data_IF_379118005429
#
_entry.id   IF_379118005429
#
_cell.length_a   1.000
_cell.length_b   1.000
_cell.length_c   1.000
_cell.angle_alpha   90.00
_cell.angle_beta   90.00
_cell.angle_gamma   90.00
#
_symmetry.space_group_name_H-M   'P 1'
#
loop_
_entity.id
_entity.type
_entity.pdbx_description
1 polymer ?
#
# COMPACT_ATOMS: atom_id res chain seq x y z
N UNK A 1 1.01 -28.30 13.91
CA UNK A 1 2.23 -28.22 12.56
C UNK A 1 3.33 -28.11 13.69
N UNK A 2 4.58 -28.55 12.52
CA UNK A 2 6.10 -28.93 13.45
C UNK A 2 7.23 -28.16 12.78
N UNK A 3 7.41 -27.14 12.58
CA UNK A 3 8.30 -26.53 11.58
C UNK A 3 9.88 -26.56 12.43
N UNK A 4 10.64 -27.21 11.47
CA UNK A 4 11.67 -27.95 12.08
C UNK A 4 13.05 -27.29 11.45
N UNK A 5 14.30 -27.02 12.31
CA UNK A 5 14.93 -26.29 12.14
C UNK A 5 15.28 -25.31 11.23
N UNK A 6 14.80 -24.44 12.16
CA UNK A 6 14.66 -22.74 11.47
C UNK A 6 15.41 -21.75 12.74
N UNK A 7 16.14 -20.72 12.03
CA UNK A 7 16.15 -19.82 13.14
C UNK A 7 15.47 -18.72 13.45
N UNK A 8 15.16 -18.63 14.86
CA UNK A 8 14.32 -17.50 15.34
C UNK A 8 15.14 -16.44 15.97
N UNK A 9 15.12 -15.23 15.86
CA UNK A 9 15.52 -13.83 16.91
C UNK A 9 15.65 -14.25 17.97
N UNK A 10 16.84 -14.11 18.96
CA UNK A 10 16.35 -14.16 20.30
C UNK A 10 16.58 -15.79 21.14
N UNK A 11 16.18 -16.81 19.51
CA UNK A 11 16.26 -17.88 20.31
C UNK A 11 17.49 -19.05 19.63
N UNK A 12 17.87 -18.57 18.31
CA UNK A 12 19.10 -19.36 17.46
C UNK A 12 18.40 -20.14 16.44
N UNK A 13 19.32 -21.33 16.33
CA UNK A 13 18.22 -22.17 15.78
C UNK A 13 17.48 -23.25 16.21
N UNK A 14 16.32 -23.34 16.13
CA UNK A 14 14.94 -24.21 16.58
C UNK A 14 14.28 -25.02 15.88
N UNK A 15 13.55 -25.54 16.41
CA UNK A 15 12.11 -26.34 15.82
C UNK A 15 11.10 -25.08 17.27
N UNK A 16 10.10 -25.28 15.72
CA UNK A 16 8.48 -23.71 16.26
C UNK A 16 7.54 -24.91 15.83
N UNK A 17 6.75 -25.16 17.24
CA UNK A 17 5.59 -26.20 17.22
C UNK A 17 4.69 -25.08 17.03
N UNK A 18 3.48 -25.42 16.04
CA UNK A 18 2.33 -24.35 15.72
C UNK A 18 1.08 -25.31 16.37
N UNK A 19 -0.50 -24.35 17.03
CA UNK A 19 -1.36 -25.16 17.52
C UNK A 19 -2.25 -24.33 18.22
N UNK A 20 -3.62 -24.62 17.29
CA UNK A 20 -4.85 -23.69 17.52
C UNK A 20 -4.55 -22.42 17.02
N UNK A 21 -3.97 -22.28 15.86
CA UNK A 21 -3.72 -21.26 15.26
C UNK A 21 -2.33 -19.83 15.90
N UNK A 22 -1.80 -21.01 17.13
CA UNK A 22 -0.70 -19.84 17.88
C UNK A 22 0.53 -20.46 17.62
N UNK A 23 1.76 -19.67 18.40
CA UNK A 23 2.85 -20.62 18.21
C UNK A 23 3.00 -21.59 20.31
N UNK A 24 2.90 -22.92 19.61
CA UNK A 24 2.71 -23.40 21.41
C UNK A 24 4.05 -23.86 21.61
N UNK A 25 5.44 -23.13 21.19
CA UNK A 25 6.41 -23.03 21.45
C UNK A 25 7.37 -23.49 21.02
N UNK A 26 8.79 -22.50 21.11
CA UNK A 26 10.10 -22.60 20.60
C UNK A 26 11.14 -23.43 21.19
N UNK A 27 11.61 -24.24 20.79
CA UNK A 27 13.12 -24.87 21.42
C UNK A 27 13.64 -25.65 20.11
N UNK A 28 15.04 -26.81 21.01
CA UNK A 28 16.09 -27.25 20.43
C UNK A 28 15.59 -28.72 20.11
N UNK A 29 15.37 -29.70 19.26
CA UNK A 29 14.95 -30.81 18.91
C UNK A 29 13.77 -31.32 19.57
N UNK A 30 12.58 -30.78 19.33
CA UNK A 30 11.56 -31.12 19.87
C UNK A 30 10.66 -32.27 18.45
N UNK A 31 10.09 -33.47 19.92
CA UNK A 31 9.69 -34.68 19.44
C UNK A 31 8.56 -34.61 18.52
N UNK A 32 8.62 -34.96 17.65
CA UNK A 32 7.31 -35.46 16.35
C UNK A 32 7.91 -35.32 15.15
N UNK A 33 7.39 -35.59 14.13
CA UNK A 33 7.63 -35.47 12.44
C UNK A 33 7.50 -34.42 12.53
N UNK A 34 8.87 -33.49 11.61
CA UNK A 34 8.44 -32.21 11.04
C UNK A 34 7.73 -32.27 9.59
N UNK A 35 6.66 -31.19 10.18
CA UNK A 35 5.85 -31.06 8.54
C UNK A 35 6.67 -30.46 7.71
N UNK A 36 7.13 -29.20 8.10
CA UNK A 36 8.12 -28.20 7.52
C UNK A 36 9.68 -28.19 7.62
N UNK A 37 10.38 -28.58 7.01
CA UNK A 37 12.16 -27.91 7.09
C UNK A 37 12.19 -26.88 7.06
N UNK A 38 12.57 -25.87 7.71
CA UNK A 38 13.20 -24.63 7.48
C UNK A 38 14.65 -24.63 7.51
N UNK A 39 15.45 -25.94 7.08
CA UNK A 39 16.74 -26.01 6.45
C UNK A 39 17.76 -24.75 7.02
N UNK A 40 17.51 -24.34 8.44
CA UNK A 40 18.29 -23.43 8.93
C UNK A 40 17.40 -21.95 8.79
N UNK A 41 16.89 -21.52 7.52
CA UNK A 41 16.15 -20.31 7.21
C UNK A 41 15.77 -19.48 8.47
N UNK A 42 15.53 -18.33 8.41
CA UNK A 42 14.95 -17.63 9.29
C UNK A 42 13.21 -17.81 9.41
N UNK A 43 12.93 -17.25 10.48
CA UNK A 43 11.59 -17.94 10.63
C UNK A 43 11.05 -16.49 11.31
N UNK A 44 10.24 -15.82 10.64
CA UNK A 44 9.74 -14.15 11.26
C UNK A 44 8.35 -14.53 11.71
N UNK A 45 8.12 -13.24 12.17
CA UNK A 45 6.71 -12.22 11.92
C UNK A 45 5.86 -12.32 10.64
N UNK A 46 4.89 -12.85 10.13
CA UNK A 46 4.39 -12.26 8.77
C UNK A 46 4.64 -10.88 8.96
N UNK A 47 4.65 -10.08 6.88
CA UNK A 47 4.65 -9.04 6.71
C UNK A 47 3.73 -8.58 6.64
N UNK A 48 3.18 -7.29 6.97
CA UNK A 48 1.85 -6.81 7.11
C UNK A 48 2.28 -5.76 6.41
N UNK A 49 1.32 -5.48 5.14
CA UNK A 49 0.91 -4.03 4.63
C UNK A 49 0.36 -3.09 4.96
N UNK A 50 0.62 -2.04 5.61
CA UNK A 50 0.30 -1.21 5.98
C UNK A 50 -0.79 -0.21 5.45
N UNK A 51 -0.62 -0.18 4.29
CA UNK A 51 -1.40 0.93 3.52
C UNK A 51 -1.53 0.49 1.42
N UNK A 52 -2.53 -0.69 1.44
CA UNK A 52 -2.88 -0.96 0.01
C UNK A 52 -4.29 -0.97 -0.35
N UNK A 53 -4.19 -0.74 -1.64
CA UNK A 53 -5.61 -0.71 -2.30
C UNK A 53 -6.07 -2.00 -3.25
N UNK A 54 -6.67 -2.97 -1.93
CA UNK A 54 -7.06 -4.01 -2.55
C UNK A 54 -7.95 -4.63 -3.44
N UNK A 55 -8.89 -3.40 -3.79
CA UNK A 55 -9.63 -3.85 -4.87
C UNK A 55 -9.38 -3.06 -6.10
N UNK A 56 -8.44 -1.97 -5.93
CA UNK A 56 -7.94 -1.40 -7.11
C UNK A 56 -6.85 -2.55 -7.71
N UNK A 57 -6.10 -2.85 -6.69
CA UNK A 57 -4.75 -3.94 -7.02
C UNK A 57 -5.33 -5.63 -7.45
N UNK A 58 -6.65 -5.82 -7.27
CA UNK A 58 -7.46 -7.22 -7.71
C UNK A 58 -7.96 -6.83 -9.22
N UNK A 59 -8.23 -5.12 -9.14
CA UNK A 59 -8.96 -5.20 -10.32
C UNK A 59 -7.78 -4.79 -11.90
N UNK A 60 -6.76 -4.63 -11.17
CA UNK A 60 -5.66 -4.42 -12.46
C UNK A 60 -5.43 -5.53 -12.99
N UNK A 61 -5.19 -6.59 -12.91
CA UNK A 61 -5.21 -7.99 -13.60
C UNK A 61 -6.24 -7.88 -15.01
N UNK A 62 -7.20 -7.20 -14.81
CA UNK A 62 -8.18 -6.94 -16.24
C UNK A 62 -8.00 -5.42 -16.40
N UNK A 63 -6.73 -4.92 -16.15
CA UNK A 63 -6.51 -3.61 -16.63
C UNK A 63 -5.23 -3.77 -17.65
N UNK A 64 -5.53 -2.47 -18.20
CA UNK A 64 -4.16 -2.57 -19.25
C UNK A 64 -2.83 -1.36 -18.78
N UNK A 65 -1.84 -1.92 -18.51
CA UNK A 65 -1.10 -0.88 -17.90
C UNK A 65 0.00 -0.39 -18.44
N UNK A 66 -0.79 1.73 -18.45
CA UNK A 66 -0.24 2.65 -19.54
C UNK A 66 1.08 3.69 -18.99
N UNK A 67 1.40 3.24 -17.66
CA UNK A 67 2.33 3.91 -17.17
C UNK A 67 4.24 4.61 -18.33
N UNK A 68 5.12 5.20 -17.44
CA UNK A 68 6.16 5.47 -17.75
C UNK A 68 6.37 4.10 -18.81
N UNK A 69 6.88 3.39 -17.18
CA UNK A 69 7.79 2.28 -17.81
C UNK A 69 6.82 1.05 -18.40
N UNK A 70 5.55 1.04 -18.86
CA UNK A 70 4.99 0.20 -19.58
C UNK A 70 4.39 0.65 -21.44
N UNK A 71 3.86 1.93 -20.89
CA UNK A 71 3.84 2.81 -22.27
C UNK A 71 5.19 3.27 -23.18
N UNK A 72 5.67 3.90 -22.35
CA UNK A 72 6.71 4.61 -23.04
C UNK A 72 6.77 5.82 -23.11
N UNK A 73 5.58 6.01 -24.05
CA UNK A 73 5.32 7.20 -25.30
C UNK A 73 3.97 6.98 -25.91
N UNK A 74 3.73 7.93 -26.62
CA UNK A 74 2.59 7.88 -27.10
C UNK A 74 1.93 7.00 -27.98
N UNK A 75 3.14 6.86 -28.43
CA UNK A 75 2.30 5.68 -29.80
C UNK A 75 2.78 4.38 -28.88
N UNK A 76 3.50 3.55 -28.04
CA UNK A 76 3.18 2.88 -27.26
C UNK A 76 1.66 3.15 -26.61
N UNK A 77 1.14 4.25 -26.07
CA UNK A 77 -0.03 4.11 -25.14
C UNK A 77 -1.19 3.69 -26.33
N UNK A 78 -0.75 4.76 -27.41
CA UNK A 78 -2.11 4.32 -28.45
C UNK A 78 -1.91 2.84 -28.77
N UNK A 79 -0.79 2.02 -29.05
CA UNK A 79 -0.99 0.46 -29.46
C UNK A 79 -1.20 0.01 -27.88
N UNK A 80 -1.55 0.11 -26.80
CA UNK A 80 -2.04 -0.43 -25.84
C UNK A 80 -3.26 -0.18 -25.84
N UNK A 81 -3.95 1.19 -26.21
CA UNK A 81 -5.47 1.08 -26.38
C UNK A 81 -5.98 0.86 -27.35
N UNK A 82 -5.48 0.62 -28.30
CA UNK A 82 -5.68 -0.41 -29.75
C UNK A 82 -5.88 -1.83 -29.60
N UNK A 83 -4.85 -2.56 -28.80
CA UNK A 83 -4.47 -3.46 -28.52
C UNK A 83 -6.45 -4.35 -28.30
N UNK A 84 -6.24 -5.61 -28.38
CA UNK A 84 -7.52 -6.76 -28.33
C UNK A 84 -8.90 -6.44 -29.68
N UNK A 85 -10.05 -6.95 -29.31
CA UNK A 85 -11.03 -6.79 -30.32
C UNK A 85 -11.55 -5.49 -30.36
N UNK A 86 -11.65 -4.97 -31.89
CA UNK A 86 -12.43 -4.11 -31.94
C UNK A 86 -13.82 -3.57 -31.18
N UNK A 87 -14.18 -2.38 -30.55
CA UNK A 87 -15.65 -2.24 -30.26
C UNK A 87 -15.42 -2.48 -28.65
N UNK A 88 -14.68 -3.37 -27.88
CA UNK A 88 -14.65 -3.54 -26.89
C UNK A 88 -13.96 -2.84 -25.16
N UNK A 89 -14.78 -2.52 -24.26
CA UNK A 89 -14.11 -1.75 -23.21
C UNK A 89 -12.62 -1.72 -23.02
N UNK A 90 -11.79 -0.96 -22.95
CA UNK A 90 -10.52 -0.77 -22.38
C UNK A 90 -10.31 -0.03 -21.31
N UNK A 91 -9.91 -0.52 -20.38
CA UNK A 91 -9.80 -0.05 -18.99
C UNK A 91 -8.27 -0.31 -19.01
N UNK A 92 -7.48 1.12 -19.25
CA UNK A 92 -6.02 1.62 -18.61
C UNK A 92 -5.82 2.03 -17.37
N UNK A 93 -4.46 1.75 -16.73
CA UNK A 93 -4.24 2.22 -15.76
C UNK A 93 -2.76 2.78 -15.45
N UNK A 94 -2.21 3.77 -14.80
CA UNK A 94 -1.24 3.84 -14.28
C UNK A 94 -0.87 5.36 -14.88
N UNK A 95 -1.49 5.78 -15.70
CA UNK A 95 -1.20 6.78 -16.45
C UNK A 95 -0.60 8.11 -16.13
N UNK A 96 0.48 8.22 -16.26
CA UNK A 96 1.01 9.79 -16.40
C UNK A 96 1.49 10.92 -17.80
N UNK A 97 1.44 12.53 -17.28
CA UNK A 97 1.76 13.39 -18.07
C UNK A 97 2.72 13.51 -18.99
N UNK A 98 3.90 12.74 -18.13
CA UNK A 98 5.07 12.45 -18.92
C UNK A 98 5.18 11.17 -20.60
N UNK A 99 3.57 10.28 -20.54
CA UNK A 99 3.48 9.52 -21.73
C UNK A 99 3.37 10.43 -22.74
N UNK A 100 2.36 10.99 -22.70
CA UNK A 100 1.30 11.90 -23.69
C UNK A 100 0.92 12.79 -23.74
N UNK A 101 1.56 13.78 -22.67
CA UNK A 101 0.94 15.06 -22.02
C UNK A 101 -0.37 15.19 -21.15
N UNK A 102 -0.60 15.90 -20.81
CA UNK A 102 -2.23 15.76 -20.79
C UNK A 102 -3.56 15.37 -21.35
N UNK A 103 -4.54 14.45 -20.97
CA UNK A 103 -5.60 13.49 -21.40
C UNK A 103 -6.65 14.48 -21.29
N UNK A 104 -7.30 14.48 -22.15
CA UNK A 104 -8.95 15.05 -22.36
C UNK A 104 -9.72 13.60 -23.50
N UNK A 105 -11.13 13.73 -23.18
CA UNK A 105 -12.24 12.76 -23.85
C UNK A 105 -11.51 13.09 -25.95
N UNK A 106 -11.12 14.00 -26.08
CA UNK A 106 -11.23 14.22 -27.87
C UNK A 106 -9.63 13.64 -28.00
N UNK A 107 -8.49 14.18 -27.17
CA UNK A 107 -7.19 13.06 -27.72
C UNK A 107 -7.37 12.08 -27.57
N UNK A 108 -8.16 11.29 -26.56
CA UNK A 108 -8.62 9.92 -26.43
C UNK A 108 -9.30 9.42 -27.68
N UNK A 109 -10.17 10.27 -28.12
CA UNK A 109 -10.94 9.98 -29.66
C UNK A 109 -9.93 9.82 -30.65
N UNK A 110 -9.05 10.70 -30.98
CA UNK A 110 -7.52 10.50 -31.68
C UNK A 110 -7.13 9.08 -31.24
N UNK A 111 -6.72 8.32 -30.23
CA UNK A 111 -6.56 7.45 -29.62
C UNK A 111 -6.75 5.97 -30.33
N UNK A 112 -8.06 6.43 -29.77
CA UNK A 112 -8.60 5.24 -29.92
C UNK A 112 -10.53 5.25 -30.61
N UNK A 113 -10.42 5.49 -31.81
CA UNK A 113 -11.76 6.08 -32.25
C UNK A 113 -12.94 4.93 -32.50
N UNK A 114 -12.27 4.01 -32.17
CA UNK A 114 -13.27 2.88 -32.51
C UNK A 114 -13.85 2.16 -31.43
N UNK A 115 -13.55 2.54 -30.09
CA UNK A 115 -13.43 1.60 -29.02
C UNK A 115 -14.29 2.48 -27.55
N UNK A 116 -15.03 2.17 -26.70
CA UNK A 116 -14.68 2.88 -25.85
C UNK A 116 -13.76 2.77 -24.54
N UNK A 117 -13.33 3.96 -24.04
CA UNK A 117 -11.74 3.77 -23.53
C UNK A 117 -11.98 5.18 -22.25
N UNK A 118 -11.74 4.08 -21.06
CA UNK A 118 -11.13 4.90 -19.86
C UNK A 118 -10.22 4.79 -19.46
N UNK A 119 -9.76 5.74 -19.18
CA UNK A 119 -7.77 5.50 -18.76
C UNK A 119 -7.41 6.01 -17.45
N UNK A 120 -6.86 5.99 -16.12
CA UNK A 120 -6.80 6.38 -14.67
C UNK A 120 -5.46 6.54 -15.15
N UNK A 121 -4.95 7.70 -14.25
CA UNK A 121 -3.92 8.40 -14.06
C UNK A 121 -3.26 7.94 -12.74
N UNK A 122 -1.97 7.71 -12.61
CA UNK A 122 -1.49 6.92 -11.44
C UNK A 122 -1.43 7.03 -10.11
N UNK A 123 -1.94 8.50 -9.84
CA UNK A 123 -2.45 8.89 -8.38
C UNK A 123 -3.73 8.43 -8.00
N UNK A 124 -4.87 7.43 -8.70
CA UNK A 124 -6.25 6.94 -8.62
C UNK A 124 -6.87 8.00 -8.98
N UNK A 125 -6.79 9.46 -8.30
CA UNK A 125 -7.76 10.36 -8.55
C UNK A 125 -8.38 10.77 -9.49
N UNK A 126 -7.66 10.56 -11.44
CA UNK A 126 -8.86 11.44 -12.09
C UNK A 126 -9.02 9.70 -12.89
N UNK A 127 -9.91 9.82 -13.44
CA UNK A 127 -10.63 9.08 -14.73
C UNK A 127 -10.74 10.26 -16.27
N UNK A 128 -10.19 9.56 -17.02
CA UNK A 128 -10.36 10.44 -18.68
C UNK A 128 -10.87 9.38 -19.37
N UNK A 129 -12.18 9.60 -19.72
CA UNK A 129 -12.75 8.64 -20.98
C UNK A 129 -13.31 9.11 -21.98
N UNK A 130 -13.00 9.08 -23.09
CA UNK A 130 -13.66 8.76 -24.74
C UNK A 130 -14.70 9.29 -24.76
N UNK A 131 -14.85 9.61 -26.07
CA UNK A 131 -16.42 10.22 -26.09
C UNK A 131 -17.42 8.95 -26.47
N UNK A 132 -16.93 7.60 -27.36
CA UNK A 132 -17.24 6.71 -27.10
C UNK A 132 -17.84 5.81 -25.65
N UNK A 133 -17.12 6.04 -24.87
CA UNK A 133 -17.08 5.77 -23.17
C UNK A 133 -18.40 6.10 -22.63
N UNK A 134 -18.41 7.53 -23.07
CA UNK A 134 -19.20 8.53 -22.40
C UNK A 134 -20.76 8.40 -22.65
N UNK A 135 -20.35 7.69 -24.16
CA UNK A 135 -22.07 7.23 -24.94
C UNK A 135 -22.43 6.21 -24.45
N UNK A 136 -21.48 5.45 -24.09
CA UNK A 136 -22.12 4.14 -23.81
C UNK A 136 -22.13 4.10 -22.29
N UNK A 137 -21.98 5.04 -21.49
CA UNK A 137 -22.37 5.33 -20.09
C UNK A 137 -23.95 5.99 -20.08
N UNK A 138 -24.13 6.75 -21.16
CA UNK A 138 -24.97 7.36 -20.93
C UNK A 138 -25.00 8.84 -20.57
N UNK A 139 -23.59 9.21 -20.49
CA UNK A 139 -22.93 10.56 -19.99
C UNK A 139 -22.86 11.43 -21.07
N UNK A 140 -23.51 11.54 -22.19
CA UNK A 140 -22.29 12.34 -23.50
C UNK A 140 -23.34 13.72 -23.55
N UNK A 141 -23.89 14.27 -22.25
CA UNK A 141 -24.42 15.65 -22.21
C UNK A 141 -22.69 16.70 -21.92
N UNK A 142 -21.78 16.73 -22.59
CA UNK A 142 -21.25 17.78 -23.07
C UNK A 142 -19.87 17.70 -21.43
N UNK A 143 -18.67 17.87 -21.50
CA UNK A 143 -17.44 18.01 -20.61
C UNK A 143 -16.48 17.72 -21.69
N UNK A 144 -15.11 17.50 -20.90
CA UNK A 144 -13.72 17.00 -20.98
C UNK A 144 -13.34 15.79 -20.89
N UNK A 145 -14.20 15.09 -20.44
CA UNK A 145 -14.16 13.65 -20.27
C UNK A 145 -12.89 12.89 -18.68
N UNK A 146 -12.75 14.51 -18.05
CA UNK A 146 -12.01 14.63 -16.85
C UNK A 146 -12.92 14.28 -16.07
N UNK A 147 -12.73 13.28 -14.95
CA UNK A 147 -13.40 12.75 -13.75
C UNK A 147 -12.62 12.73 -12.50
N UNK A 148 -12.66 13.41 -11.91
CA UNK A 148 -11.87 13.99 -10.96
C UNK A 148 -12.55 13.38 -9.45
N UNK A 149 -12.16 12.37 -8.78
CA UNK A 149 -12.85 11.59 -7.07
C UNK A 149 -13.43 11.43 -7.95
N UNK A 150 -13.93 11.03 -8.56
CA UNK A 150 -15.63 10.23 -9.14
C UNK A 150 -15.94 8.85 -9.23
N UNK A 151 -14.77 8.22 -8.72
CA UNK A 151 -15.06 6.43 -8.89
C UNK A 151 -16.18 5.82 -8.33
N UNK A 152 -16.61 6.94 -7.17
CA UNK A 152 -18.15 6.13 -7.02
C UNK A 152 -19.35 6.70 -7.82
N UNK A 153 -19.33 7.83 -8.35
CA UNK A 153 -20.03 8.62 -9.23
C UNK A 153 -20.22 7.38 -10.54
N UNK A 154 -19.05 7.18 -10.76
CA UNK A 154 -18.84 6.48 -11.89
C UNK A 154 -18.99 4.66 -11.79
N UNK A 155 -19.15 4.19 -11.06
CA UNK A 155 -19.48 2.88 -10.10
C UNK A 155 -20.89 2.81 -11.38
N UNK A 156 -20.80 1.91 -12.06
CA UNK A 156 -22.05 1.36 -12.82
C UNK A 156 -22.44 2.32 -13.52
N UNK A 157 -21.55 3.06 -14.68
CA UNK A 157 -21.47 3.95 -15.83
C UNK A 157 -20.75 3.15 -16.41
N UNK A 158 -19.88 1.57 -16.51
CA UNK A 158 -18.98 0.84 -17.08
C UNK A 158 -18.64 -0.39 -17.04
N UNK A 159 -18.55 -1.17 -17.46
CA UNK A 159 -18.84 -2.96 -17.38
C UNK A 159 -17.67 -3.02 -15.97
N UNK A 160 -18.73 -4.02 -14.94
CA UNK A 160 -17.72 -4.69 -14.40
C UNK A 160 -16.39 -5.05 -14.86
N UNK A 161 -15.58 -4.91 -13.83
CA UNK A 161 -14.03 -5.74 -13.39
C UNK A 161 -14.13 -6.73 -12.83
N UNK A 162 -13.57 -8.02 -13.50
CA UNK A 162 -13.65 -8.91 -12.95
C UNK A 162 -11.93 -8.44 -12.07
N UNK A 163 -12.32 -9.14 -10.22
CA UNK A 163 -11.55 -8.82 -9.45
C UNK A 163 -10.54 -10.36 -9.76
N UNK A 164 -9.29 -10.42 -9.29
CA UNK A 164 -8.48 -10.89 -8.72
C UNK A 164 -7.86 -11.13 -7.34
N UNK A 165 -8.83 -11.24 -6.57
CA UNK A 165 -8.74 -11.07 -5.45
C UNK A 165 -7.77 -12.70 -4.84
N UNK A 166 -7.75 -13.82 -5.07
CA UNK A 166 -7.31 -14.63 -4.96
C UNK A 166 -5.88 -14.89 -5.73
N UNK A 167 -5.23 -14.34 -6.70
CA UNK A 167 -4.30 -14.07 -7.31
C UNK A 167 -3.33 -12.95 -6.32
N UNK A 168 -4.28 -11.66 -6.30
CA UNK A 168 -3.46 -11.00 -5.19
C UNK A 168 -3.13 -11.60 -3.74
N UNK A 169 -3.67 -12.48 -3.24
CA UNK A 169 -3.28 -13.62 -1.92
C UNK A 169 -2.34 -14.23 -2.05
N UNK A 170 -2.10 -14.95 -3.11
CA UNK A 170 -1.16 -15.81 -3.72
C UNK A 170 -0.14 -14.85 -3.93
N UNK A 171 0.04 -14.24 -4.45
CA UNK A 171 1.35 -13.11 -5.10
C UNK A 171 1.99 -12.49 -3.55
N UNK A 172 0.79 -12.39 -2.68
CA UNK A 172 1.31 -11.08 -1.67
C UNK A 172 1.98 -12.60 -0.51
N UNK A 173 1.48 -13.69 -0.65
CA UNK A 173 2.03 -15.08 0.27
C UNK A 173 3.66 -14.81 -0.32
N UNK A 174 4.14 -15.21 -1.37
CA UNK A 174 5.04 -14.75 -1.95
C UNK A 174 5.85 -14.07 -1.77
N UNK A 175 5.42 -13.08 -1.32
CA UNK A 175 6.35 -11.81 -0.37
C UNK A 175 6.47 -12.11 0.88
N UNK A 176 5.85 -12.88 1.64
CA UNK A 176 6.35 -13.13 3.29
C UNK A 176 4.74 -12.14 3.49
N UNK A 177 3.83 -11.52 2.99
CA UNK A 177 2.49 -10.56 3.51
C UNK A 177 1.50 -11.75 3.95
N UNK A 178 1.10 -11.42 5.32
CA UNK A 178 0.20 -12.18 5.92
C UNK A 178 -1.15 -11.31 6.63
N UNK A 179 -0.68 -9.90 6.36
CA UNK A 179 -2.06 -9.54 6.61
C UNK A 179 -1.91 -7.72 5.34
N UNK A 180 -2.90 -7.20 5.81
CA UNK A 180 -3.06 -5.71 4.79
C UNK A 180 -4.17 -4.55 5.88
N UNK A 181 -3.31 -3.96 5.46
CA UNK A 181 -4.50 -2.88 5.86
C UNK A 181 -4.81 -1.72 4.86
N UNK A 182 -5.55 -2.20 4.20
CA UNK A 182 -6.72 -2.34 3.06
C UNK A 182 -7.30 -0.33 3.38
N UNK A 183 -6.38 0.59 2.50
CA UNK A 183 -6.43 2.02 2.48
C UNK A 183 -7.58 2.13 1.39
N UNK A 184 -8.54 1.94 0.44
CA UNK A 184 -9.36 2.39 -0.07
C UNK A 184 -10.13 3.68 0.60
N UNK A 185 -10.45 4.67 -0.29
CA UNK A 185 -10.88 5.63 0.15
C UNK A 185 -12.55 5.91 0.85
N UNK A 186 -13.36 4.88 0.07
CA UNK A 186 -14.55 4.96 0.65
C UNK A 186 -15.04 3.74 0.06
N UNK A 187 -14.70 2.89 1.82
CA UNK A 187 -15.02 1.37 1.44
C UNK A 187 -16.53 1.15 1.52
N UNK A 188 -17.04 -0.03 0.50
CA UNK A 188 -18.82 0.01 0.57
C UNK A 188 -18.47 -0.86 1.47
N UNK A 189 -19.83 -1.35 2.31
CA UNK A 189 -20.29 -1.89 3.54
C UNK A 189 -19.88 -2.81 2.95
N UNK A 190 -20.12 -3.78 1.96
CA UNK A 190 -19.72 -5.10 1.30
C UNK A 190 -18.10 -5.45 1.11
N UNK A 191 -17.34 -4.43 1.24
CA UNK A 191 -16.13 -4.27 0.85
C UNK A 191 -15.14 -5.88 1.79
N UNK A 192 -15.53 -5.70 3.18
CA UNK A 192 -14.80 -6.68 3.81
C UNK A 192 -15.54 -7.90 3.68
N UNK A 193 -16.83 -8.17 2.95
CA UNK A 193 -17.04 -9.42 2.81
C UNK A 193 -16.46 -10.30 1.24
N UNK A 194 -16.22 -9.26 0.52
CA UNK A 194 -15.65 -9.03 -0.92
C UNK A 194 -14.03 -9.88 -0.39
N UNK A 195 -13.57 -9.11 0.56
CA UNK A 195 -11.80 -9.18 0.86
C UNK A 195 -11.89 -10.56 1.48
N UNK A 196 -12.79 -10.77 2.01
CA UNK A 196 -12.75 -12.44 2.95
C UNK A 196 -12.15 -13.55 2.57
N UNK A 197 -12.23 -13.67 1.01
CA UNK A 197 -11.93 -14.52 0.26
C UNK A 197 -10.18 -14.54 0.28
N UNK A 198 -9.00 -13.69 0.59
CA UNK A 198 -8.32 -13.20 0.78
C UNK A 198 -7.61 -14.62 2.29
N UNK A 199 -6.82 -15.02 2.16
CA UNK A 199 -6.01 -16.10 3.50
C UNK A 199 -5.47 -15.18 4.10
N UNK A 200 -5.11 -13.57 4.01
CA UNK A 200 -4.38 -12.90 4.60
C UNK A 200 -5.33 -12.30 5.49
N UNK A 201 -4.91 -11.58 6.87
CA UNK A 201 -5.93 -10.76 7.81
C UNK A 201 -5.91 -9.35 6.70
N UNK A 202 -6.68 -8.97 7.41
CA UNK A 202 -7.73 -8.04 7.30
C UNK A 202 -7.73 -6.65 8.29
N UNK A 203 -7.26 -5.39 7.89
CA UNK A 203 -7.69 -4.24 8.53
C UNK A 203 -8.95 -3.54 7.58
N UNK A 204 -9.27 -2.86 7.27
CA UNK A 204 -10.23 -1.89 6.27
C UNK A 204 -10.38 -0.51 7.26
N UNK A 205 -9.49 0.71 6.50
CA UNK A 205 -10.12 1.88 6.86
C UNK A 205 -11.48 2.08 6.86
N UNK A 206 -11.90 2.84 7.71
CA UNK A 206 -13.35 3.27 7.86
C UNK A 206 -14.23 2.26 8.11
N UNK A 207 -13.73 0.50 8.26
CA UNK A 207 -14.64 -0.59 8.56
C UNK A 207 -14.37 -1.12 10.18
N UNK A 208 -15.21 -1.38 10.62
CA UNK A 208 -15.18 -1.88 12.12
C UNK A 208 -13.98 -1.32 12.57
N UNK A 209 -13.12 -1.87 13.32
CA UNK A 209 -11.68 -1.23 14.29
C UNK A 209 -11.20 -0.68 13.61
N UNK A 210 -11.11 -0.55 12.24
CA UNK A 210 -10.12 0.46 11.33
C UNK A 210 -10.00 2.01 11.40
N UNK A 211 -9.14 2.44 11.51
CA UNK A 211 -8.91 4.21 11.67
C UNK A 211 -10.07 4.56 10.30
N UNK A 212 -10.33 5.67 11.03
CA UNK A 212 -11.59 6.33 10.12
C UNK A 212 -10.32 7.51 8.82
N UNK A 213 -10.39 6.89 7.68
CA UNK A 213 -10.19 7.44 6.55
C UNK A 213 -10.42 9.00 6.39
N UNK A 214 -9.48 9.43 6.26
CA UNK A 214 -9.55 10.91 5.26
C UNK A 214 -9.05 11.63 4.56
N UNK A 215 -9.65 11.68 2.77
CA UNK A 215 -8.30 11.85 1.78
C UNK A 215 -9.00 13.46 1.90
N UNK A 216 -7.59 14.01 1.71
CA UNK A 216 -6.97 15.33 1.40
C UNK A 216 -6.91 15.87 0.12
N UNK A 217 -7.73 16.83 -0.56
CA UNK A 217 -7.03 16.97 -2.11
C UNK A 217 -6.91 18.60 -1.92
N UNK A 218 -5.86 18.97 -2.21
CA UNK A 218 -5.47 20.67 -2.42
C UNK A 218 -6.39 21.25 -2.81
N UNK A 219 -7.07 20.94 -3.92
CA UNK A 219 -8.61 21.54 -4.77
C UNK A 219 -9.67 21.94 -3.56
N UNK A 220 -10.16 21.44 -2.62
CA UNK A 220 -11.14 21.34 -1.46
C UNK A 220 -10.58 21.02 -0.29
N UNK A 221 -9.14 21.78 0.02
CA UNK A 221 -8.98 21.18 1.51
C UNK A 221 -9.46 21.94 2.63
N UNK A 222 -10.08 21.35 3.57
CA UNK A 222 -10.65 22.06 4.23
C UNK A 222 -10.01 22.64 5.35
N UNK A 223 -10.56 23.91 5.90
CA UNK A 223 -10.07 24.86 7.44
C UNK A 223 -9.89 23.62 8.38
N UNK A 224 -8.33 24.08 9.05
CA UNK A 224 -8.15 23.62 10.19
C UNK A 224 -9.49 22.79 11.18
N UNK A 225 -10.22 23.67 11.43
CA UNK A 225 -11.37 23.71 12.07
C UNK A 225 -12.54 22.40 11.69
N UNK A 226 -12.71 22.59 10.70
CA UNK A 226 -13.62 21.81 9.79
C UNK A 226 -13.10 20.26 9.61
N UNK A 227 -12.08 20.29 9.47
CA UNK A 227 -10.95 18.95 9.64
C UNK A 227 -11.27 18.62 10.97
N UNK A 228 -10.56 19.37 12.07
CA UNK A 228 -10.87 19.01 13.63
C UNK A 228 -12.57 18.41 13.69
N UNK A 229 -13.47 19.38 13.35
CA UNK A 229 -14.90 18.92 13.83
C UNK A 229 -15.24 17.73 13.26
N UNK A 230 -14.25 17.30 12.03
CA UNK A 230 -15.02 15.58 11.57
C UNK A 230 -14.07 14.84 12.17
N UNK A 231 -12.92 15.12 12.62
CA UNK A 231 -12.29 14.25 13.63
C UNK A 231 -12.53 14.01 14.52
N UNK A 232 -13.12 15.25 15.74
CA UNK A 232 -14.14 14.79 16.49
C UNK A 232 -15.23 14.26 16.56
N UNK A 233 -15.98 14.02 15.49
CA UNK A 233 -17.46 13.36 14.93
C UNK A 233 -16.89 11.71 15.40
N UNK A 234 -15.92 11.44 14.96
CA UNK A 234 -15.54 9.79 14.94
C UNK A 234 -14.57 9.48 15.85
N UNK A 235 -14.36 10.22 17.08
CA UNK A 235 -13.52 9.81 18.53
C UNK A 235 -14.63 9.29 19.36
N UNK A 236 -14.09 8.22 20.10
CA UNK A 236 -12.50 7.65 19.91
C UNK A 236 -12.31 6.88 18.91
N UNK A 237 -12.71 6.39 17.57
CA UNK A 237 -11.77 5.92 16.67
C UNK A 237 -10.79 6.80 16.53
N UNK A 238 -9.62 6.24 16.00
CA UNK A 238 -8.50 6.72 15.42
C UNK A 238 -8.42 7.25 13.86
N UNK A 239 -7.79 8.05 13.60
CA UNK A 239 -8.07 8.53 11.96
C UNK A 239 -6.40 7.59 11.41
N UNK A 240 -7.18 8.26 10.08
CA UNK A 240 -5.71 7.71 8.81
C UNK A 240 -6.32 9.18 8.08
N UNK A 241 -4.85 10.16 7.97
CA UNK A 241 -5.50 11.28 6.95
C UNK A 241 -4.21 10.63 6.22
N UNK A 242 -4.89 11.01 4.54
CA UNK A 242 -3.81 11.12 3.51
C UNK A 242 -3.42 12.29 3.66
N UNK A 243 -2.32 12.37 3.49
CA UNK A 243 -1.05 13.44 3.62
C UNK A 243 0.11 13.78 2.52
N UNK A 244 -0.02 14.04 1.56
CA UNK A 244 1.05 14.30 0.73
C UNK A 244 1.71 15.45 0.05
N UNK A 245 0.89 16.74 0.62
CA UNK A 245 1.40 18.24 0.73
C UNK A 245 2.06 18.60 1.64
N UNK A 246 3.02 19.60 1.77
CA UNK A 246 3.12 20.63 3.24
C UNK A 246 1.98 21.21 3.34
N UNK A 247 0.82 21.32 2.77
CA UNK A 247 -0.08 22.22 2.98
C UNK A 247 -0.85 21.26 3.83
N UNK A 248 -1.26 19.86 3.57
CA UNK A 248 -1.89 18.78 3.73
C UNK A 248 -1.71 18.51 5.59
N UNK A 249 -0.35 18.35 5.21
CA UNK A 249 0.33 18.02 6.83
C UNK A 249 -0.02 18.96 7.66
N UNK A 250 0.18 20.47 7.58
CA UNK A 250 -0.16 21.21 8.37
C UNK A 250 -1.88 22.17 8.86
N UNK A 251 -2.36 21.41 7.65
CA UNK A 251 -4.17 21.60 8.61
C UNK A 251 -4.17 20.51 9.31
N UNK A 252 -3.29 18.97 8.98
CA UNK A 252 -3.71 18.17 9.66
C UNK A 252 -3.75 18.38 11.13
N UNK A 253 -2.01 18.88 11.02
CA UNK A 253 -1.63 18.72 12.50
C UNK A 253 -2.39 19.85 13.53
N UNK A 254 -2.77 21.05 13.00
CA UNK A 254 -3.68 21.73 13.79
C UNK A 254 -5.06 20.53 13.95
N UNK A 255 -5.79 20.18 13.06
CA UNK A 255 -6.61 19.77 13.58
C UNK A 255 -6.80 18.56 14.10
N UNK A 256 -5.60 17.31 14.43
CA UNK A 256 -4.92 16.76 15.62
C UNK A 256 -4.85 17.39 16.68
N UNK A 257 -4.31 18.68 16.89
CA UNK A 257 -3.71 19.43 18.20
C UNK A 257 -5.68 19.64 18.71
N UNK A 258 -6.49 20.39 17.85
CA UNK A 258 -7.45 20.85 18.29
C UNK A 258 -8.67 19.71 18.69
N UNK A 259 -8.65 18.44 17.57
CA UNK A 259 -9.37 17.34 17.71
C UNK A 259 -9.29 16.51 19.80
N UNK A 260 -7.70 16.83 19.95
CA UNK A 260 -7.30 15.96 20.44
C UNK A 260 -6.63 14.27 20.07
N UNK A 261 -5.76 14.28 19.98
CA UNK A 261 -4.53 12.87 19.04
C UNK A 261 -5.17 11.85 20.09
N UNK A 262 -5.24 10.66 19.47
CA UNK A 262 -5.90 9.30 20.19
C UNK A 262 -4.71 8.17 19.69
N UNK A 263 -4.43 7.70 20.47
CA UNK A 263 -3.41 5.95 20.20
C UNK A 263 -3.98 5.35 18.79
N UNK A 264 -3.41 5.25 17.60
CA UNK A 264 -3.70 4.76 16.59
C UNK A 264 -4.23 5.77 14.95
N UNK A 265 -4.25 7.19 15.94
CA UNK A 265 -4.10 8.15 14.88
C UNK A 265 -2.87 8.74 13.74
N UNK A 266 -2.51 8.32 12.45
CA UNK A 266 -1.95 8.28 11.56
C UNK A 266 -1.77 9.18 10.18
N UNK A 267 -0.60 9.48 10.08
CA UNK A 267 -0.52 10.27 8.72
C UNK A 267 -0.46 9.09 7.86
N UNK A 268 -1.05 8.88 6.77
CA UNK A 268 -0.58 8.49 5.43
C UNK A 268 0.21 9.14 4.59
N UNK A 269 1.17 8.44 3.60
CA UNK A 269 1.98 8.96 2.93
C UNK A 269 3.59 10.19 3.63
N UNK A 270 2.88 11.12 4.62
CA UNK A 270 3.55 11.97 4.62
C UNK A 270 4.59 12.24 3.51
N UNK A 271 4.12 12.39 2.31
CA UNK A 271 5.23 12.08 1.56
C UNK A 271 5.71 13.68 1.43
N UNK A 272 5.65 14.80 1.73
CA UNK A 272 6.10 15.94 2.32
C UNK A 272 5.91 16.57 3.93
N UNK A 273 7.30 15.89 4.44
CA UNK A 273 7.31 16.95 5.64
C UNK A 273 8.37 17.67 5.97
N UNK A 274 8.17 18.99 6.34
CA UNK A 274 9.17 20.05 6.81
C UNK A 274 9.63 19.81 8.24
N UNK A 275 11.49 20.28 8.31
CA UNK A 275 11.99 19.45 9.55
C UNK A 275 11.44 20.14 10.63
N UNK A 276 11.12 21.24 10.10
CA UNK A 276 10.47 22.22 11.56
C UNK A 276 9.42 21.60 12.13
N UNK A 277 8.75 20.51 11.40
CA UNK A 277 7.31 20.33 12.07
C UNK A 277 7.62 18.99 12.79
N UNK A 278 8.76 18.33 12.84
CA UNK A 278 9.42 16.76 13.49
C UNK A 278 8.68 17.17 14.95
N UNK A 279 8.90 18.16 15.77
CA UNK A 279 8.97 18.07 17.27
C UNK A 279 7.51 18.39 17.51
N UNK A 280 6.52 18.84 16.12
CA UNK A 280 5.18 18.87 16.50
C UNK A 280 4.14 17.32 16.28
N UNK A 281 5.09 16.62 15.18
CA UNK A 281 4.64 15.05 15.17
C UNK A 281 4.60 14.36 16.29
N UNK A 282 6.26 14.87 17.30
CA UNK A 282 6.38 14.10 18.60
C UNK A 282 5.48 13.92 19.49
N UNK A 283 5.25 15.51 19.55
CA UNK A 283 4.36 15.86 20.40
C UNK A 283 2.81 15.27 20.71
N UNK A 284 2.11 14.85 19.12
CA UNK A 284 1.25 14.63 19.14
C UNK A 284 0.99 13.01 18.69
N UNK A 285 2.25 12.52 18.83
CA UNK A 285 2.48 10.56 18.72
C UNK A 285 1.53 10.37 18.01
N UNK A 286 0.97 11.20 16.91
CA UNK A 286 0.92 9.68 15.32
C UNK A 286 1.93 9.90 14.65
N UNK A 287 1.55 8.08 14.24
CA UNK A 287 2.11 7.34 13.24
C UNK A 287 2.16 7.52 12.07
N UNK A 288 3.57 7.94 11.81
CA UNK A 288 3.46 8.13 9.83
C UNK A 288 3.73 6.77 9.57
N UNK A 289 2.89 6.30 8.06
CA UNK A 289 2.76 5.38 7.32
C UNK A 289 2.99 5.91 5.69
N UNK A 290 4.25 5.19 5.93
CA UNK A 290 5.25 6.16 4.62
C UNK A 290 5.16 5.23 3.50
N UNK A 291 5.71 5.43 2.09
CA UNK A 291 5.86 4.76 1.13
C UNK A 291 7.45 5.54 0.67
N UNK A 292 8.46 4.29 1.13
CA UNK A 292 10.02 4.82 0.83
C UNK A 292 10.53 4.73 -0.73
N UNK A 293 9.52 3.75 -1.54
CA UNK A 293 10.07 3.54 -2.40
C UNK A 293 9.56 4.48 -3.86
N UNK A 294 8.72 5.05 -3.43
CA UNK A 294 8.06 6.33 -4.38
C UNK A 294 9.07 7.75 -5.13
N UNK A 295 10.25 8.03 -3.81
CA UNK A 295 11.45 8.84 -4.34
C UNK A 295 12.08 7.72 -5.84
N UNK A 296 12.21 6.64 -5.51
CA UNK A 296 12.74 5.88 -6.62
C UNK A 296 12.25 5.46 -7.54
N UNK A 297 10.90 5.12 -7.71
CA UNK A 297 9.94 4.75 -8.81
C UNK A 297 9.54 6.23 -9.86
N UNK A 298 9.49 7.47 -8.99
CA UNK A 298 9.34 8.79 -9.50
C UNK A 298 10.10 9.92 -9.18
N UNK A 299 11.49 9.38 -9.09
CA UNK A 299 12.34 10.47 -8.82
C UNK A 299 12.29 11.63 -9.90
N UNK A 300 12.22 10.99 -11.31
CA UNK A 300 12.29 12.25 -12.70
C UNK A 300 10.73 12.97 -12.35
N UNK A 301 9.87 12.85 -12.15
CA UNK A 301 8.52 13.76 -12.03
C UNK A 301 8.82 14.12 -10.84
N UNK A 302 9.24 13.74 -9.67
CA UNK A 302 9.37 14.82 -8.02
C UNK A 302 10.00 15.78 -8.45
N UNK A 303 11.33 15.54 -9.12
CA UNK A 303 12.43 16.52 -9.67
C UNK A 303 11.25 17.50 -10.19
N UNK A 304 10.46 17.81 -11.08
CA UNK A 304 9.54 18.69 -12.10
C UNK A 304 8.47 19.03 -11.34
N UNK A 305 7.96 18.19 -11.01
CA UNK A 305 6.19 18.42 -9.88
C UNK A 305 6.51 18.99 -9.05
N UNK A 306 6.96 18.38 -7.98
CA UNK A 306 7.44 19.58 -6.57
C UNK A 306 7.94 20.61 -6.16
N UNK A 307 7.62 20.96 -5.23
CA UNK A 307 8.05 22.64 -5.46
C UNK A 307 9.70 22.41 -4.79
N UNK A 308 10.85 23.17 -5.04
CA UNK A 308 12.12 22.77 -4.81
C UNK A 308 11.75 22.80 -3.55
N UNK A 309 11.30 23.54 -2.75
CA UNK A 309 11.53 23.75 -1.23
C UNK A 309 10.95 22.66 -0.75
N UNK A 310 10.34 22.00 -1.33
CA UNK A 310 10.11 20.46 -0.71
C UNK A 310 10.93 19.45 -0.90
N UNK A 311 11.24 19.38 -2.17
CA UNK A 311 12.38 17.76 -2.58
C UNK A 311 12.82 17.51 -1.24
N UNK A 312 13.32 18.27 -0.62
CA UNK A 312 14.25 17.85 0.20
C UNK A 312 13.60 17.38 1.58
N UNK A 313 11.97 17.56 1.57
CA UNK A 313 11.34 17.03 2.35
C UNK A 313 10.72 15.69 2.03
N UNK A 314 11.00 14.89 0.60
CA UNK A 314 10.21 13.97 0.15
C UNK A 314 10.80 12.91 0.91
N UNK A 315 9.67 12.41 1.79
CA UNK A 315 9.88 10.33 2.38
C UNK A 315 11.00 10.32 3.50
N UNK A 316 11.05 11.43 4.60
CA UNK A 316 12.15 11.70 5.43
C UNK A 316 12.33 10.35 6.46
N UNK A 317 12.32 9.05 6.10
CA UNK A 317 11.96 7.90 6.73
C UNK A 317 13.32 8.36 8.43
N UNK A 318 14.43 8.47 7.61
CA UNK A 318 15.55 8.79 8.97
C UNK A 318 15.52 10.05 9.64
N UNK A 319 15.29 10.62 8.85
CA UNK A 319 14.65 11.87 9.93
C UNK A 319 13.31 11.84 10.89
N UNK A 320 12.05 11.50 10.49
CA UNK A 320 11.50 10.91 11.19
C UNK A 320 11.86 9.63 12.75
N UNK A 321 12.31 8.67 11.88
CA UNK A 321 13.05 7.64 13.19
C UNK A 321 13.97 8.40 13.90
N UNK A 322 15.06 9.30 13.79
CA UNK A 322 15.79 9.37 14.51
C UNK A 322 15.20 10.84 15.60
N UNK A 323 14.06 11.38 15.35
CA UNK A 323 13.38 12.19 16.13
C UNK A 323 12.54 11.81 17.35
N UNK A 324 11.99 10.07 17.08
CA UNK A 324 11.52 9.55 18.14
C UNK A 324 9.75 9.40 17.22
N UNK A 325 9.43 9.94 15.80
CA UNK A 325 8.19 9.73 15.84
C UNK A 325 7.93 8.38 15.06
N UNK A 326 6.95 7.44 15.24
CA UNK A 326 6.52 6.08 15.29
C UNK A 326 6.15 6.25 13.96
N UNK A 327 6.98 4.71 13.49
CA UNK A 327 7.06 4.67 11.58
C UNK A 327 6.90 3.89 11.01
N UNK A 328 6.00 3.43 10.07
CA UNK A 328 5.47 2.10 9.31
C UNK A 328 5.61 2.19 7.65
N UNK A 329 5.44 1.34 7.17
CA UNK A 329 5.28 1.21 5.52
C UNK A 329 4.20 0.53 4.71
N UNK A 330 3.44 1.51 3.80
CA UNK A 330 3.03 0.36 3.03
C UNK A 330 3.65 0.62 1.24
N UNK A 331 2.94 -0.23 0.83
CA UNK A 331 3.20 -0.37 -0.73
C UNK A 331 2.20 0.53 -1.47
N UNK A 332 0.93 1.20 -1.54
CA UNK A 332 0.37 1.45 -2.02
C UNK A 332 0.91 1.05 -3.44
N UNK A 333 -0.19 -0.46 -3.43
CA UNK A 333 -0.62 -0.90 -4.66
C UNK A 333 -1.45 -0.86 -4.69
N UNK A 334 -2.52 -0.47 -5.93
CA UNK A 334 -1.38 -0.74 -7.48
C UNK A 334 -0.44 0.66 -7.62
N UNK A 335 -0.67 1.63 -6.87
CA UNK A 335 -0.17 2.96 -7.16
C UNK A 335 1.41 2.93 -7.40
N UNK A 336 1.93 1.88 -6.08
CA UNK A 336 3.39 1.33 -6.08
C UNK A 336 3.47 0.17 -6.53
N UNK A 337 4.80 0.20 -6.20
CA UNK A 337 5.20 -1.89 -6.23
C UNK A 337 4.35 -2.70 -5.30
N UNK A 338 3.64 -3.83 -5.19
CA UNK A 338 3.02 -4.51 -4.68
C UNK A 338 4.17 -5.03 -3.75
N UNK A 339 5.54 -4.99 -3.93
CA UNK A 339 6.44 -5.83 -3.43
C UNK A 339 7.17 -5.34 -2.26
N UNK A 340 6.56 -5.92 -0.92
CA UNK A 340 7.30 -4.44 0.17
C UNK A 340 8.69 -5.02 0.61
N UNK A 341 9.63 -5.69 -0.19
CA UNK A 341 10.79 -5.94 0.17
C UNK A 341 11.66 -5.07 -0.92
N UNK A 342 11.21 -4.75 -1.95
CA UNK A 342 11.13 -3.47 -3.35
C UNK A 342 11.07 -2.55 -1.72
N UNK A 343 10.10 -1.99 -1.60
CA UNK A 343 9.66 -0.72 -0.54
C UNK A 343 11.19 -0.51 0.85
N UNK A 344 11.72 -2.16 1.33
CA UNK A 344 12.50 -1.86 2.20
C UNK A 344 14.10 -1.78 1.71
N UNK A 345 13.89 -2.41 0.48
CA UNK A 345 15.40 -1.85 -0.23
C UNK A 345 15.36 0.03 -0.72
N UNK A 346 14.00 0.25 -1.14
CA UNK A 346 14.30 1.27 -0.84
C UNK A 346 14.38 2.21 -0.30
N UNK A 347 13.82 1.98 1.20
CA UNK A 347 14.29 2.67 2.76
C UNK A 347 15.61 2.55 2.77
N UNK A 348 16.53 1.36 2.60
CA UNK A 348 17.68 1.66 2.86
C UNK A 348 18.96 1.75 1.85
N UNK A 349 18.99 1.97 0.54
CA UNK A 349 19.55 2.80 -0.67
C UNK A 349 19.02 3.77 -0.25
N UNK A 350 18.01 4.79 -0.07
CA UNK A 350 17.89 6.11 0.01
C UNK A 350 19.37 7.21 0.03
N UNK A 351 18.88 7.61 -1.38
CA UNK A 351 19.82 9.02 -1.32
C UNK A 351 19.90 10.45 -0.31
N UNK A 352 20.31 10.92 -0.30
CA UNK A 352 20.37 12.52 0.41
C UNK A 352 19.79 12.54 1.90
N UNK A 353 20.39 11.53 2.88
CA UNK A 353 20.85 11.07 4.16
C UNK A 353 19.62 10.46 4.52
N UNK A 354 18.03 10.37 4.09
CA UNK A 354 17.19 9.38 4.34
C UNK A 354 17.03 8.01 4.89
N UNK A 355 18.41 7.34 4.55
CA UNK A 355 18.34 6.18 4.62
C UNK A 355 18.71 5.41 5.99
N UNK A 356 17.54 4.51 5.97
CA UNK A 356 17.66 3.53 7.46
C UNK A 356 18.51 2.23 7.68
N UNK A 357 18.62 2.23 8.73
CA UNK A 357 19.16 0.57 8.62
C UNK A 357 18.07 -0.68 8.75
N UNK A 358 18.76 -2.01 8.22
CA UNK A 358 18.38 -2.91 7.16
C UNK A 358 17.35 -3.32 8.24
N UNK A 359 17.26 -3.52 9.44
CA UNK A 359 17.08 -3.85 10.24
C UNK A 359 15.65 -2.92 10.82
N UNK A 360 15.82 -1.66 10.88
CA UNK A 360 14.46 -0.53 10.82
C UNK A 360 13.93 -0.80 9.28
N UNK A 361 14.11 -0.81 8.57
CA UNK A 361 13.58 -0.90 7.37
C UNK A 361 12.61 -2.98 7.25
N UNK A 362 13.02 -3.55 7.85
CA UNK A 362 12.29 -4.89 8.13
C UNK A 362 11.25 -4.51 9.07
N UNK A 363 11.25 -3.75 10.17
CA UNK A 363 10.51 -3.09 10.93
C UNK A 363 8.99 -2.65 10.32
N UNK A 364 9.20 -1.96 9.63
CA UNK A 364 8.48 -1.13 8.96
C UNK A 364 7.33 -2.21 8.34
N UNK A 365 7.46 -3.23 8.46
CA UNK A 365 6.23 -4.52 7.86
C UNK A 365 5.85 -5.45 8.69
N UNK A 366 6.65 -5.11 10.29
CA UNK A 366 6.57 -6.34 11.31
C UNK A 366 5.46 -6.14 11.94
N UNK A 367 5.14 -4.58 12.02
CA UNK A 367 4.04 -3.91 13.58
C UNK A 367 2.88 -4.61 13.51
N UNK A 368 2.12 -4.29 14.30
CA UNK A 368 0.70 -5.12 14.65
C UNK A 368 -0.21 -3.94 13.52
N UNK A 369 -1.30 -5.35 13.20
CA UNK A 369 -2.06 -4.53 12.21
C UNK A 369 -3.03 -3.19 12.37
N UNK A 370 -3.40 -2.99 14.36
CA UNK A 370 -3.80 -1.48 14.42
C UNK A 370 -2.92 -0.96 14.90
N UNK A 371 -1.75 -1.33 14.62
CA UNK A 371 -0.52 -0.02 15.42
C UNK A 371 0.83 -0.36 14.87
N UNK A 372 0.85 -0.03 13.47
CA UNK A 372 1.72 -0.09 12.79
C UNK A 372 3.20 0.09 12.70
N UNK A 373 3.65 0.65 13.97
CA UNK A 373 4.66 1.55 14.96
C UNK A 373 5.67 0.19 15.41
N UNK A 374 4.49 -0.88 16.30
CA UNK A 374 5.04 -1.51 17.63
C UNK A 374 4.77 -2.62 16.83
N UNK A 375 6.22 -3.06 16.47
CA UNK A 375 7.17 -4.40 15.96
C UNK A 375 6.58 -5.51 17.08
N UNK A 376 6.20 -6.69 16.10
CA UNK A 376 6.23 -7.74 16.46
C UNK A 376 6.99 -8.89 17.17
N UNK A 377 7.06 -9.73 17.76
CA UNK A 377 8.36 -10.36 18.15
C UNK A 377 7.40 -11.77 18.19
N UNK A 378 8.46 -12.76 17.95
CA UNK A 378 8.15 -14.29 17.73
C UNK A 378 8.44 -15.09 18.70
N UNK A 379 7.24 -15.37 19.36
CA UNK A 379 7.65 -15.73 21.31
C UNK A 379 6.24 -16.84 21.36
N UNK A 380 6.31 -17.41 22.22
CA UNK A 380 5.47 -18.38 22.69
C UNK A 380 3.76 -17.64 22.97
N UNK A 381 2.96 -17.73 22.39
CA UNK A 381 2.00 -17.54 22.53
C UNK A 381 1.32 -16.81 21.66
N UNK A 382 2.23 -15.79 20.64
CA UNK A 382 2.16 -15.22 19.30
C UNK A 382 1.00 -16.31 18.29
N UNK A 383 0.39 -15.19 17.69
CA UNK A 383 -0.41 -15.88 16.22
C UNK A 383 0.45 -16.65 15.37
N UNK A 384 0.45 -17.42 14.66
CA UNK A 384 1.13 -18.31 13.80
C UNK A 384 0.87 -17.29 12.36
N UNK A 385 1.08 -16.59 12.12
CA UNK A 385 1.17 -15.53 11.32
C UNK A 385 3.02 -15.28 11.03
N UNK A 386 2.95 -16.21 9.86
CA UNK A 386 4.86 -16.38 10.31
C UNK A 386 5.22 -16.66 8.51
N UNK A 387 6.25 -16.11 8.63
CA UNK A 387 7.13 -15.93 6.87
C UNK A 387 8.50 -16.67 7.46
N UNK A 388 8.73 -17.83 6.55
CA UNK A 388 9.44 -18.30 6.41
C UNK A 388 10.75 -18.17 5.25
N UNK A 389 11.77 -17.95 5.61
CA UNK A 389 12.76 -17.65 4.80
C UNK A 389 13.54 -19.01 4.44
N UNK A 390 14.54 -19.24 3.09
CA UNK A 390 15.26 -20.04 2.59
C UNK A 390 16.64 -19.86 2.92
N UNK A 391 16.88 -18.92 3.34
CA UNK A 391 17.94 -17.79 4.02
C UNK A 391 18.28 -17.75 5.66
N UNK A 392 19.52 -17.43 6.10
CA UNK A 392 19.28 -17.19 7.68
C UNK A 392 19.16 -15.58 7.94
N UNK A 393 18.82 -15.17 9.23
CA UNK A 393 18.07 -13.30 8.56
C UNK A 393 19.16 -12.53 8.53
N UNK A 394 20.54 -12.41 8.74
CA UNK A 394 21.68 -12.03 7.97
C UNK A 394 21.65 -11.26 6.63
N UNK A 395 21.69 -12.74 6.04
CA UNK A 395 22.02 -12.69 4.54
C UNK A 395 20.49 -12.38 3.77
N UNK A 396 19.13 -12.39 5.19
CA UNK A 396 18.00 -11.92 4.03
C UNK A 396 18.21 -10.65 4.60
N UNK A 397 18.46 -9.77 5.44
CA UNK A 397 18.72 -8.21 5.46
C UNK A 397 20.05 -7.65 4.37
N UNK A 398 20.62 -8.73 3.73
CA UNK A 398 21.90 -8.24 3.29
C UNK A 398 21.19 -7.86 1.88
N UNK A 399 20.46 -8.93 1.48
CA UNK A 399 19.80 -9.03 0.11
C UNK A 399 18.60 -8.10 -0.01
N UNK A 400 17.93 -8.06 0.75
CA UNK A 400 16.61 -7.02 0.38
C UNK A 400 15.46 -7.62 -0.24
N UNK A 401 15.42 -8.83 -0.91
CA UNK A 401 14.62 -9.12 -1.93
C UNK A 401 13.57 -10.53 -1.87
N UNK A 402 12.40 -10.09 -1.84
CA UNK A 402 11.16 -11.42 -2.12
C UNK A 402 12.08 -12.75 -2.46
N UNK A 403 12.94 -12.83 -3.06
CA UNK A 403 13.33 -14.57 -3.21
C UNK A 403 13.41 -15.10 -2.67
N UNK A 404 14.06 -14.58 -1.36
CA UNK A 404 13.94 -15.48 0.17
C UNK A 404 13.02 -15.93 0.87
N UNK A 405 11.72 -15.76 0.51
CA UNK A 405 10.76 -16.21 1.35
C UNK A 405 10.49 -17.43 0.51
N UNK A 406 10.33 -18.42 1.35
CA UNK A 406 9.92 -19.83 0.79
C UNK A 406 8.51 -19.99 1.77
N UNK A 407 8.20 -19.72 2.58
CA UNK A 407 6.59 -19.72 2.69
C UNK A 407 5.80 -18.91 3.80
N UNK A 408 4.36 -19.11 3.41
CA UNK A 408 3.47 -18.23 4.34
C UNK A 408 3.10 -18.25 5.37
N UNK A 409 2.48 -18.09 6.55
CA UNK A 409 1.77 -19.46 6.92
C UNK A 409 0.72 -18.07 7.84
N UNK A 410 -0.40 -18.07 7.44
CA UNK A 410 -1.51 -17.29 8.00
C UNK A 410 -2.54 -18.26 9.21
N UNK A 411 -2.66 -17.72 11.05
CA UNK A 411 -3.07 -18.76 11.38
C UNK A 411 -2.41 -20.47 12.04
N UNK A 412 -1.14 -20.54 11.35
CA UNK A 412 -0.52 -21.77 11.58
C UNK A 412 -0.79 -22.74 9.77
N UNK A 413 -1.34 -21.94 8.99
CA UNK A 413 -1.86 -22.90 7.77
C UNK A 413 -0.73 -22.57 6.45
N UNK A 414 0.00 -23.20 6.46
CA UNK A 414 0.48 -22.91 4.77
C UNK A 414 -0.29 -21.92 4.00
N UNK A 415 -0.12 -20.77 3.47
CA UNK A 415 -0.78 -20.29 1.69
C UNK A 415 0.14 -21.04 0.53
N UNK A 416 -0.74 -21.99 0.31
CA UNK A 416 -0.36 -22.45 -1.24
C UNK A 416 -0.69 -21.61 -2.18
N UNK A 417 -0.13 -21.63 -3.44
CA UNK A 417 -0.46 -20.78 -4.58
C UNK A 417 -1.46 -21.52 -5.00
N UNK A 418 -2.47 -21.03 -5.67
CA UNK A 418 -3.58 -21.53 -6.59
C UNK A 418 -2.89 -22.30 -7.65
N UNK A 419 -2.66 -23.87 -7.64
CA UNK A 419 -2.05 -24.32 -8.96
C UNK A 419 -2.63 -23.55 -10.33
#
# INVERSE_FOLDING_TARGET
MLITDVEVEGYGRVDVRLGGGRVVGIGRRRAGRGDVDGRGGALLVGLHDHHVHLAALAAEAASVRVGPAEAGDRDGLVGALRSGPPGEWVRAVGYHESVAGELDRWVLDDFAPDRPVRVQHRSGALWVWNSAALRAAGLDGGGDGRFWRQDERLRGFSPPVRLDLRGVGARAAAYGITGFTNADPHPGQDLSELLSVLPQRLVVMGIGDGPVKFLLDDATLPTPGELAASVAAVRPRPVAVHCVTRVQLLVTLLALEEAGPVAGDRIEHGSVIPAETLPWLARLGVTVVTQPHFPVERGREYATDVDPDDQAHLYRCRSLAEAGIPLAAGTDAPYGSADPWAVMRAAVERSGGEAVARRAALDLFTGEPQHASQVRRLTVGSIADLCLLHVPLKQALDLMSADVVRATFVGGRRITPTE
#
